data_IF_704675996031
#
_entry.id   IF_704675996031
#
_cell.length_a   1.000
_cell.length_b   1.000
_cell.length_c   1.000
_cell.angle_alpha   90.00
_cell.angle_beta   90.00
_cell.angle_gamma   90.00
#
_symmetry.space_group_name_H-M   'P 1'
#
loop_
_entity.id
_entity.type
_entity.pdbx_description
1 polymer ?
#
# COMPACT_ATOMS: atom_id res chain seq x y z
N UNK A 1 -11.68 -0.78 -24.48
CA UNK A 1 -11.16 -1.76 -23.91
C UNK A 1 -10.63 -1.44 -22.25
N UNK A 2 -10.93 -2.82 -21.18
CA UNK A 2 -10.62 -2.51 -20.21
C UNK A 2 -8.86 -2.42 -20.23
N UNK A 3 -8.76 -2.06 -18.56
CA UNK A 3 -7.29 -2.19 -18.84
C UNK A 3 -6.54 -3.60 -18.54
N UNK A 4 -7.17 -4.52 -17.75
CA UNK A 4 -6.63 -5.68 -18.21
C UNK A 4 -6.67 -6.22 -19.34
N UNK A 5 -7.59 -6.16 -20.51
CA UNK A 5 -7.32 -6.44 -21.69
C UNK A 5 -5.90 -5.71 -22.20
N UNK A 6 -6.07 -4.46 -22.37
CA UNK A 6 -5.02 -3.48 -22.66
C UNK A 6 -3.81 -4.58 -22.58
N UNK A 7 -3.60 -4.97 -21.12
CA UNK A 7 -1.92 -5.54 -20.59
C UNK A 7 -2.16 -7.16 -21.10
N UNK A 8 -3.31 -7.60 -21.33
CA UNK A 8 -2.90 -9.15 -22.02
C UNK A 8 -2.42 -8.93 -23.55
N UNK A 9 -3.09 -8.11 -23.73
CA UNK A 9 -2.79 -8.20 -25.66
C UNK A 9 -1.02 -7.24 -25.28
N UNK A 10 -0.91 -6.66 -24.60
CA UNK A 10 0.55 -6.32 -25.12
C UNK A 10 1.60 -7.27 -24.39
N UNK A 11 1.25 -7.93 -23.63
CA UNK A 11 1.90 -9.18 -22.90
C UNK A 11 2.32 -10.43 -24.29
N UNK A 12 1.00 -10.08 -25.08
CA UNK A 12 1.22 -11.10 -26.43
C UNK A 12 1.97 -10.49 -27.54
N UNK A 13 1.85 -9.29 -27.86
CA UNK A 13 2.58 -9.06 -28.78
C UNK A 13 3.85 -8.23 -28.38
N UNK A 14 4.14 -8.31 -27.55
CA UNK A 14 5.39 -7.75 -27.02
C UNK A 14 6.63 -8.37 -27.13
N UNK A 15 6.69 -9.90 -27.13
CA UNK A 15 7.74 -11.00 -27.93
C UNK A 15 7.90 -10.39 -29.54
N UNK A 16 6.54 -10.53 -30.21
CA UNK A 16 6.72 -10.53 -31.56
C UNK A 16 7.08 -9.54 -32.06
N UNK A 17 7.07 -8.23 -31.22
CA UNK A 17 7.83 -6.66 -31.24
C UNK A 17 9.06 -6.82 -31.08
N UNK A 18 9.71 -7.81 -30.49
CA UNK A 18 11.28 -7.41 -29.96
C UNK A 18 12.11 -8.21 -31.29
N UNK A 19 11.08 -9.52 -31.39
CA UNK A 19 12.06 -10.30 -32.53
C UNK A 19 11.68 -9.92 -33.98
N UNK A 20 10.93 -9.13 -34.30
CA UNK A 20 10.70 -8.19 -35.53
C UNK A 20 11.86 -7.41 -36.34
N UNK A 21 11.38 -7.68 -37.66
CA UNK A 21 12.78 -6.42 -37.87
C UNK A 21 12.20 -5.18 -38.26
N UNK A 22 12.90 -4.20 -38.42
CA UNK A 22 12.42 -2.62 -37.91
C UNK A 22 10.91 -2.38 -39.14
N UNK A 23 10.85 -3.15 -40.51
CA UNK A 23 9.56 -2.92 -41.23
C UNK A 23 8.42 -3.24 -40.78
N UNK A 24 8.79 -4.38 -39.98
CA UNK A 24 7.56 -5.42 -39.22
C UNK A 24 7.15 -4.53 -38.06
N UNK A 25 8.21 -4.25 -37.25
CA UNK A 25 8.10 -3.10 -35.53
C UNK A 25 7.19 -2.09 -36.25
N UNK A 26 7.40 -1.48 -37.52
CA UNK A 26 6.57 -0.07 -37.54
C UNK A 26 4.68 -0.80 -38.05
N UNK A 27 4.74 -1.63 -38.11
CA UNK A 27 3.12 -2.13 -38.43
C UNK A 27 2.97 -2.64 -37.19
N UNK A 28 3.55 -3.65 -36.81
CA UNK A 28 2.96 -4.15 -34.87
C UNK A 28 2.74 -2.67 -34.52
N UNK A 29 3.68 -1.67 -34.50
CA UNK A 29 2.93 -0.84 -33.47
C UNK A 29 1.95 0.13 -34.11
N UNK A 30 2.10 0.18 -35.38
CA UNK A 30 1.05 0.95 -35.70
C UNK A 30 -0.54 0.05 -35.34
N UNK A 31 -0.42 -1.15 -35.56
CA UNK A 31 -2.02 -2.40 -35.05
C UNK A 31 -1.96 -2.07 -33.74
N UNK A 32 -1.12 -1.72 -32.98
CA UNK A 32 -1.21 -1.43 -31.28
C UNK A 32 -1.61 -0.19 -30.91
N UNK A 33 -1.39 0.74 -31.54
CA UNK A 33 -1.56 2.09 -31.20
C UNK A 33 -3.40 2.37 -31.40
N UNK A 34 -3.74 2.01 -33.32
CA UNK A 34 -4.91 1.17 -33.70
C UNK A 34 -5.73 1.31 -32.38
N UNK A 35 -5.36 -0.31 -31.78
CA UNK A 35 -6.20 -1.01 -31.17
C UNK A 35 -6.60 -0.41 -29.85
N UNK A 36 -5.30 0.12 -28.83
CA UNK A 36 -5.23 0.45 -27.50
C UNK A 36 -5.72 1.79 -26.97
N UNK A 37 -5.24 3.09 -28.33
CA UNK A 37 -5.56 4.65 -28.28
C UNK A 37 -4.27 4.72 -27.74
N UNK A 38 -2.94 4.17 -27.74
CA UNK A 38 -1.99 4.88 -26.65
C UNK A 38 -1.27 5.61 -27.74
N UNK A 39 -0.46 6.69 -26.96
CA UNK A 39 0.62 7.02 -27.84
C UNK A 39 1.68 6.58 -28.26
N UNK A 40 1.91 6.91 -29.91
CA UNK A 40 3.28 6.04 -30.12
C UNK A 40 4.46 5.91 -29.20
N UNK A 41 5.15 7.20 -28.44
CA UNK A 41 6.11 6.87 -28.01
C UNK A 41 5.66 5.80 -26.71
N UNK A 42 4.11 6.27 -26.29
CA UNK A 42 4.26 5.33 -24.86
C UNK A 42 4.16 3.54 -25.16
N UNK A 43 3.78 3.57 -26.25
CA UNK A 43 3.47 2.41 -27.22
C UNK A 43 4.93 1.48 -27.31
N UNK A 44 5.96 2.04 -27.82
CA UNK A 44 7.44 2.00 -27.95
C UNK A 44 7.71 2.01 -26.37
N UNK A 45 7.73 2.04 -25.85
CA UNK A 45 8.10 2.49 -24.20
C UNK A 45 7.79 1.21 -23.37
N UNK A 46 6.20 0.80 -23.46
CA UNK A 46 5.50 -0.45 -23.23
C UNK A 46 6.17 -1.58 -24.02
N UNK A 47 5.99 -1.63 -25.05
CA UNK A 47 6.93 -2.82 -25.84
C UNK A 47 8.37 -3.37 -25.50
N UNK A 48 9.76 -2.34 -25.42
CA UNK A 48 10.40 -2.45 -25.13
C UNK A 48 10.75 -2.56 -23.99
N UNK A 49 10.19 -2.25 -23.18
CA UNK A 49 10.26 -2.62 -21.33
C UNK A 49 9.70 -3.91 -20.64
N UNK A 50 10.16 -4.83 -19.99
CA UNK A 50 9.39 -6.09 -19.60
C UNK A 50 8.55 -4.58 -18.32
N UNK A 51 7.02 -5.54 -18.39
CA UNK A 51 6.21 -5.10 -17.88
C UNK A 51 6.48 -5.22 -16.18
N UNK A 52 7.16 -4.68 -15.55
CA UNK A 52 7.68 -4.93 -14.17
C UNK A 52 6.23 -5.29 -13.73
N UNK A 53 6.32 -6.49 -12.81
CA UNK A 53 5.05 -7.01 -12.11
C UNK A 53 5.04 -6.04 -11.06
N UNK A 54 4.65 -5.34 -10.61
CA UNK A 54 4.73 -4.40 -9.23
C UNK A 54 5.63 -4.23 -8.24
N UNK A 55 6.94 -3.81 -8.29
CA UNK A 55 8.11 -3.28 -7.65
C UNK A 55 7.43 -3.54 -5.91
N UNK A 56 6.72 -4.78 -5.60
CA UNK A 56 6.61 -5.30 -4.43
C UNK A 56 7.70 -4.12 -3.25
N UNK A 57 6.63 -3.42 -2.95
CA UNK A 57 7.43 -2.08 -2.34
C UNK A 57 8.05 -2.76 -0.80
N UNK A 58 9.13 -2.45 -1.02
CA UNK A 58 10.09 -3.51 -0.38
C UNK A 58 10.93 -2.32 0.25
N UNK A 59 10.38 -2.41 1.73
CA UNK A 59 10.61 -1.54 2.89
C UNK A 59 12.13 -1.71 3.06
N UNK A 60 13.20 -1.02 2.56
CA UNK A 60 14.17 -2.05 2.98
C UNK A 60 14.62 -1.84 4.64
N UNK A 61 14.09 -0.93 5.13
CA UNK A 61 14.14 -0.49 6.68
C UNK A 61 13.36 -1.04 7.41
N UNK A 62 14.51 -2.03 8.39
CA UNK A 62 13.70 -2.32 9.42
C UNK A 62 12.88 -1.46 10.36
N UNK A 63 11.90 -1.96 10.87
CA UNK A 63 11.07 -0.98 11.81
C UNK A 63 12.02 -0.87 13.23
N UNK A 64 11.96 0.94 13.41
CA UNK A 64 12.66 1.09 14.75
C UNK A 64 12.24 0.94 15.92
N UNK A 65 10.91 1.02 15.91
CA UNK A 65 9.77 0.62 16.82
C UNK A 65 9.79 -0.79 16.87
N UNK A 66 9.81 -1.46 18.05
CA UNK A 66 8.94 -2.91 17.98
C UNK A 66 7.57 -2.96 18.44
N UNK A 67 7.22 -3.74 18.54
CA UNK A 67 5.64 -4.13 18.59
C UNK A 67 5.28 -3.56 20.06
N UNK A 68 5.78 -3.73 20.96
CA UNK A 68 5.60 -2.64 22.09
C UNK A 68 4.98 -1.93 22.43
N UNK A 69 6.30 -0.47 21.85
CA UNK A 69 6.18 0.45 21.75
C UNK A 69 5.04 1.09 20.65
N UNK A 70 4.53 0.42 19.13
CA UNK A 70 3.33 0.46 18.75
C UNK A 70 1.81 0.74 19.23
N UNK A 71 1.78 -1.03 20.15
CA UNK A 71 0.81 -0.47 21.06
C UNK A 71 0.75 0.08 22.29
N UNK A 72 1.63 0.79 22.63
CA UNK A 72 1.59 1.69 23.54
C UNK A 72 1.40 2.92 22.95
N UNK A 73 1.87 3.39 22.35
CA UNK A 73 1.59 4.66 20.95
C UNK A 73 -0.41 4.34 20.88
N UNK A 74 -0.79 3.05 20.68
CA UNK A 74 -2.09 2.93 20.13
C UNK A 74 -3.08 3.28 21.00
N UNK A 75 -2.87 3.05 22.43
CA UNK A 75 -3.79 2.74 23.27
C UNK A 75 -3.19 4.47 23.69
N UNK A 76 -2.50 5.37 23.80
CA UNK A 76 -2.43 6.76 23.99
C UNK A 76 -2.94 7.58 22.92
N UNK A 77 -2.94 7.26 21.81
CA UNK A 77 -3.85 7.63 20.65
C UNK A 77 -5.21 7.34 20.71
N UNK A 78 -5.78 6.43 21.03
CA UNK A 78 -7.18 5.82 21.60
C UNK A 78 -7.58 7.13 22.76
N UNK A 79 -6.83 6.86 23.52
CA UNK A 79 -6.94 8.07 24.98
C UNK A 79 -7.20 9.30 24.07
N UNK A 80 -6.40 9.37 23.15
CA UNK A 80 -6.54 11.05 23.02
C UNK A 80 -7.85 10.94 21.38
N UNK A 81 -8.61 10.53 21.51
CA UNK A 81 -9.83 10.53 20.46
C UNK A 81 -9.12 10.24 18.91
N UNK A 82 -8.24 9.50 18.41
CA UNK A 82 -7.74 9.28 17.34
C UNK A 82 -7.49 10.74 16.76
N UNK A 83 -6.42 11.65 17.49
CA UNK A 83 -5.79 13.10 16.60
C UNK A 83 -4.70 12.91 16.06
N UNK A 84 -4.54 13.60 14.83
CA UNK A 84 -3.47 13.34 13.55
C UNK A 84 -2.26 13.72 14.35
N UNK A 85 -1.50 12.36 13.47
CA UNK A 85 0.18 12.42 14.30
C UNK A 85 1.13 13.72 14.80
N UNK A 86 0.62 14.90 13.98
CA UNK A 86 1.49 16.45 13.79
C UNK A 86 0.60 16.80 14.83
N UNK A 87 -0.17 16.76 15.73
CA UNK A 87 -1.34 17.45 16.80
C UNK A 87 -0.47 16.47 18.33
N UNK A 88 -0.56 15.01 17.81
CA UNK A 88 0.08 14.18 19.27
C UNK A 88 1.28 14.26 19.27
N UNK A 89 1.81 14.47 18.70
CA UNK A 89 3.51 14.72 18.78
C UNK A 89 4.07 15.32 19.86
N UNK A 90 3.74 16.88 19.86
CA UNK A 90 3.99 17.50 21.00
C UNK A 90 3.30 17.32 22.43
N UNK A 91 2.02 16.80 22.20
CA UNK A 91 1.18 16.45 23.26
C UNK A 91 1.87 15.07 23.69
N UNK A 92 2.50 14.41 23.19
CA UNK A 92 2.60 13.23 23.80
C UNK A 92 3.42 12.99 25.37
N UNK A 93 4.36 13.99 25.51
CA UNK A 93 4.99 13.80 26.96
C UNK A 93 3.86 14.59 28.23
N UNK A 94 2.88 14.77 27.72
CA UNK A 94 1.86 15.53 28.77
C UNK A 94 1.07 14.35 29.10
N UNK A 95 0.87 13.28 27.92
CA UNK A 95 -0.26 12.84 27.67
C UNK A 95 0.25 11.11 28.31
N UNK A 96 1.49 10.86 28.33
CA UNK A 96 2.54 9.90 28.85
C UNK A 96 2.64 10.09 30.28
N UNK A 97 2.59 10.95 30.80
CA UNK A 97 2.81 11.44 32.03
C UNK A 97 1.72 11.52 32.85
N UNK A 98 0.71 11.87 32.22
CA UNK A 98 -1.06 11.64 32.54
C UNK A 98 -1.38 10.34 32.90
N UNK A 99 -0.89 9.13 31.54
CA UNK A 99 -1.53 7.85 32.16
C UNK A 99 -0.81 6.99 32.63
N UNK A 100 0.85 7.29 33.30
CA UNK A 100 1.54 7.05 34.36
C UNK A 100 0.83 6.89 35.27
N UNK A 101 0.47 8.63 35.77
CA UNK A 101 -0.56 9.09 36.66
C UNK A 101 -1.40 8.25 37.28
N UNK A 102 -2.28 8.28 36.20
CA UNK A 102 -3.52 7.53 36.23
C UNK A 102 -3.52 5.23 36.51
N UNK A 103 -2.46 5.61 36.09
CA UNK A 103 -2.32 4.29 35.83
C UNK A 103 -2.53 3.41 37.23
N UNK A 104 -1.66 4.12 38.63
CA UNK A 104 -2.42 3.39 39.55
C UNK A 104 -3.70 3.89 40.06
N UNK A 105 -4.81 4.10 39.56
CA UNK A 105 -6.18 4.41 39.89
C UNK A 105 -7.23 3.50 39.26
N UNK A 106 -6.53 3.19 37.75
CA UNK A 106 -7.84 2.21 36.80
C UNK A 106 -6.75 0.76 36.88
N UNK A 107 -6.93 -0.16 37.34
CA UNK A 107 -6.92 -1.46 37.20
C UNK A 107 -8.05 -1.60 35.70
N UNK A 108 -7.47 -3.11 34.95
CA UNK A 108 -7.47 -2.97 33.28
C UNK A 108 -8.95 -3.14 33.20
N UNK A 109 -9.66 -1.92 32.50
CA UNK A 109 -10.96 -2.36 31.91
C UNK A 109 -11.13 -3.38 30.90
N UNK A 110 -10.93 -4.32 30.74
CA UNK A 110 -10.07 -5.47 29.80
C UNK A 110 -11.07 -5.89 28.52
N UNK A 111 -10.56 -4.91 27.68
CA UNK A 111 -11.39 -5.46 25.90
C UNK A 111 -10.37 -7.03 25.98
N UNK A 112 -10.82 -8.03 25.80
CA UNK A 112 -10.47 -9.24 25.98
C UNK A 112 -9.99 -9.16 24.50
N UNK A 113 -8.73 -9.59 24.48
CA UNK A 113 -7.97 -9.99 23.43
C UNK A 113 -7.53 -11.17 22.99
N UNK A 114 -8.08 -12.27 22.02
CA UNK A 114 -8.29 -13.80 21.71
C UNK A 114 -6.74 -13.29 21.15
N UNK A 115 -6.41 -14.88 21.57
CA UNK A 115 -4.87 -15.27 21.49
C UNK A 115 -4.71 -15.42 20.05
N UNK A 116 -4.70 -14.19 19.18
CA UNK A 116 -4.36 -13.82 17.82
C UNK A 116 -4.12 -12.35 17.54
N UNK A 117 -4.40 -11.62 18.49
CA UNK A 117 -4.25 -10.22 18.53
C UNK A 117 -5.63 -9.23 17.72
N UNK A 118 -6.31 -10.12 17.65
CA UNK A 118 -7.33 -9.33 17.21
C UNK A 118 -8.46 -8.77 17.43
N UNK A 119 -8.77 -6.98 17.41
CA UNK A 119 -9.53 -6.78 17.92
C UNK A 119 -10.88 -6.52 17.46
N UNK A 120 -12.31 -6.99 17.62
CA UNK A 120 -13.43 -7.09 16.19
C UNK A 120 -14.31 -5.96 17.13
N UNK A 121 -14.30 -4.77 16.22
CA UNK A 121 -15.46 -4.22 16.34
C UNK A 121 -16.73 -4.83 15.43
N UNK A 122 -17.93 -5.16 15.96
CA UNK A 122 -18.68 -5.54 15.58
C UNK A 122 -19.83 -4.63 14.97
N UNK A 123 -19.55 -4.65 13.55
CA UNK A 123 -20.13 -3.67 12.41
C UNK A 123 -19.40 -3.11 11.22
N UNK A 124 -19.77 -3.60 10.26
CA UNK A 124 -19.06 -3.00 8.66
C UNK A 124 -17.32 -3.11 8.60
N UNK A 125 -16.80 -4.30 7.88
CA UNK A 125 -16.75 -4.17 6.34
C UNK A 125 -15.33 -3.44 6.20
N UNK A 126 -14.35 -3.69 6.56
CA UNK A 126 -13.25 -4.15 5.86
C UNK A 126 -12.13 -2.69 5.34
N UNK A 127 -11.32 -2.61 6.14
CA UNK A 127 -9.75 -1.85 5.08
C UNK A 127 -8.75 -2.32 5.70
N UNK A 128 -7.86 -3.53 5.48
CA UNK A 128 -6.34 -3.59 5.88
C UNK A 128 -5.89 -2.25 5.33
N UNK A 129 -5.13 -2.11 6.25
CA UNK A 129 -3.96 -0.93 6.34
C UNK A 129 -2.94 -1.40 7.52
N UNK A 130 -2.03 -2.45 7.18
CA UNK A 130 -0.45 -2.21 7.36
C UNK A 130 -0.19 -3.61 7.06
#
# INVERSE_FOLDING_TARGET
MSYQAKREWLLQIASRYREASSRLKEVILDEFVAATGYARKYAIRLLNHPVDQKLTITRPRPPHYGPEVQHALHLGWTAANHICAKRLVPFLPTLVTSLEGSALRKGPRSRKVDKCGTVYVMGEQSRRFW
#
